data_IF_986557425477
#
_entry.id   IF_986557425477
#
_cell.length_a   1.000
_cell.length_b   1.000
_cell.length_c   1.000
_cell.angle_alpha   90.00
_cell.angle_beta   90.00
_cell.angle_gamma   90.00
#
_symmetry.space_group_name_H-M   'P 1'
#
loop_
_entity.id
_entity.type
_entity.pdbx_description
1 polymer ?
#
# COMPACT_ATOMS: atom_id res chain seq x y z
N UNK A 1 -2.02 -12.72 8.74
CA UNK A 1 -2.38 -13.39 7.25
C UNK A 1 -0.68 -12.84 6.98
N UNK A 2 0.22 -14.24 6.77
CA UNK A 2 1.61 -13.88 6.07
C UNK A 2 1.88 -14.00 4.99
N UNK A 3 2.95 -13.63 3.90
CA UNK A 3 3.22 -13.39 2.98
C UNK A 3 3.24 -14.86 1.66
N UNK A 4 3.76 -15.39 2.62
CA UNK A 4 3.71 -17.41 1.72
C UNK A 4 2.53 -17.49 2.17
N UNK A 5 1.14 -17.58 2.75
CA UNK A 5 0.17 -17.89 2.56
C UNK A 5 -1.09 -17.35 1.65
N UNK A 6 -0.66 -15.93 1.52
CA UNK A 6 -1.31 -14.73 0.66
C UNK A 6 -0.74 -15.33 -0.79
N UNK A 7 0.26 -15.68 -1.02
CA UNK A 7 0.65 -16.07 -2.35
C UNK A 7 -0.12 -17.12 -3.11
N UNK A 8 -0.27 -18.14 -2.16
CA UNK A 8 -0.87 -19.37 -2.48
C UNK A 8 -2.84 -19.29 -2.62
N UNK A 9 -3.23 -18.00 -1.87
CA UNK A 9 -4.08 -17.86 -2.42
C UNK A 9 -5.01 -17.46 -4.46
N UNK A 10 -5.91 -17.49 -4.72
CA UNK A 10 -6.60 -17.00 -6.10
C UNK A 10 -6.43 -15.56 -6.06
N UNK A 11 -6.46 -15.05 -7.09
CA UNK A 11 -6.54 -13.49 -7.30
C UNK A 11 -8.52 -13.44 -6.61
N UNK A 12 -9.00 -14.09 -6.80
CA UNK A 12 -10.22 -13.89 -6.15
C UNK A 12 -10.27 -13.78 -4.58
N UNK A 13 -9.58 -14.66 -4.24
CA UNK A 13 -9.17 -14.88 -2.54
C UNK A 13 -8.26 -13.38 -2.06
N UNK A 14 -7.27 -13.40 -3.06
CA UNK A 14 -6.11 -11.80 -2.83
C UNK A 14 -7.24 -11.15 -2.47
N UNK A 15 -7.88 -10.39 -3.47
CA UNK A 15 -8.88 -9.36 -3.44
C UNK A 15 -10.02 -8.99 -2.50
N UNK A 16 -10.11 -10.34 -1.86
CA UNK A 16 -11.19 -10.65 -1.14
C UNK A 16 -10.40 -10.12 0.51
N UNK A 17 -9.06 -10.66 0.67
CA UNK A 17 -8.48 -10.57 1.80
C UNK A 17 -7.73 -9.33 1.80
N UNK A 18 -7.13 -8.56 0.70
CA UNK A 18 -7.11 -7.37 0.72
C UNK A 18 -7.97 -6.05 1.02
N UNK A 19 -9.13 -6.50 0.99
CA UNK A 19 -10.26 -5.84 1.12
C UNK A 19 -10.63 -5.80 2.72
N UNK A 20 -10.49 -6.90 2.87
CA UNK A 20 -11.35 -7.28 4.36
C UNK A 20 -10.30 -7.10 5.42
N UNK A 21 -9.15 -7.14 5.35
CA UNK A 21 -7.96 -7.00 6.45
C UNK A 21 -6.96 -6.19 5.92
N UNK A 22 -6.57 -5.79 4.78
CA UNK A 22 -6.12 -4.58 4.28
C UNK A 22 -6.83 -2.69 4.32
N UNK A 23 -5.44 -2.14 5.14
CA UNK A 23 -5.92 -0.69 5.03
C UNK A 23 -5.27 -0.53 3.89
N UNK A 24 -6.12 0.72 3.20
CA UNK A 24 -5.39 1.86 2.02
C UNK A 24 -4.71 2.53 2.69
N UNK A 25 -3.19 2.36 1.63
CA UNK A 25 -2.30 3.36 2.62
C UNK A 25 -2.44 4.71 1.18
N UNK A 26 -2.06 4.22 0.03
CA UNK A 26 -1.88 4.90 -1.10
C UNK A 26 -2.49 4.39 -2.10
N UNK A 27 -2.56 5.45 -3.19
CA UNK A 27 -2.31 5.02 -4.90
C UNK A 27 -1.42 5.73 -5.50
N UNK A 28 -0.81 5.18 -6.70
CA UNK A 28 -0.14 5.81 -7.58
C UNK A 28 -0.20 5.34 -8.92
N UNK A 29 -1.09 6.91 -9.52
CA UNK A 29 -1.17 6.47 -11.18
C UNK A 29 -0.06 6.49 -11.94
N UNK A 30 0.51 5.61 -12.80
CA UNK A 30 1.37 5.87 -13.70
C UNK A 30 0.75 5.63 -14.81
N UNK A 31 0.23 6.80 -15.19
CA UNK A 31 -0.06 6.76 -16.97
C UNK A 31 -1.28 5.78 -17.03
N UNK A 32 -1.24 5.00 -18.14
CA UNK A 32 -2.03 3.30 -18.08
C UNK A 32 -1.95 2.50 -16.69
N UNK A 33 -1.73 2.37 -15.84
CA UNK A 33 -1.61 1.57 -15.13
C UNK A 33 -2.24 2.31 -13.41
N UNK A 34 -2.78 1.71 -12.28
CA UNK A 34 -2.61 2.75 -11.25
C UNK A 34 -2.15 1.57 -10.37
N UNK A 35 -1.35 1.48 -9.25
CA UNK A 35 -0.78 1.36 -8.07
C UNK A 35 -1.80 1.80 -7.18
N UNK A 36 -2.21 0.45 -6.21
CA UNK A 36 -2.96 0.38 -4.73
C UNK A 36 -1.91 -0.06 -4.45
N UNK A 37 -1.31 0.20 -2.88
CA UNK A 37 -0.51 0.02 -1.55
C UNK A 37 -1.39 -0.02 -0.50
N UNK A 38 -1.18 -1.42 -0.07
CA UNK A 38 -2.42 -1.70 1.13
C UNK A 38 -1.76 -2.07 2.69
N UNK A 39 -1.90 -2.21 3.50
CA UNK A 39 -0.92 -2.76 4.79
C UNK A 39 -2.14 -3.95 4.78
N UNK A 40 -1.73 -5.12 5.08
CA UNK A 40 -2.27 -5.89 5.48
C UNK A 40 -1.52 -6.90 6.66
N UNK A 41 -1.88 -6.81 7.90
CA UNK A 41 -1.28 -7.95 9.44
C UNK A 41 0.41 -7.61 8.97
N UNK A 42 0.74 -6.41 8.65
CA UNK A 42 1.82 -6.71 9.25
C UNK A 42 2.91 -6.67 8.04
N UNK A 43 2.61 -7.18 6.73
CA UNK A 43 3.17 -6.85 5.58
C UNK A 43 2.17 -5.78 3.91
N UNK A 44 3.10 -5.69 3.10
CA UNK A 44 2.43 -4.59 2.40
C UNK A 44 2.28 -5.16 1.06
N UNK A 45 0.85 -4.89 0.74
CA UNK A 45 0.40 -5.43 -0.49
C UNK A 45 0.33 -4.37 -1.41
N UNK A 46 1.20 -4.39 -2.66
CA UNK A 46 0.57 -3.58 -3.94
C UNK A 46 -0.13 -3.78 -5.10
N UNK A 47 -0.89 -3.47 -5.48
CA UNK A 47 -1.87 -4.11 -6.48
C UNK A 47 -2.04 -3.37 -7.59
N UNK A 48 -1.62 -3.94 -9.08
CA UNK A 48 -1.17 -3.42 -10.26
C UNK A 48 -2.77 -3.69 -10.55
N UNK A 49 -3.34 -2.22 -11.42
CA UNK A 49 -4.47 -2.29 -11.95
C UNK A 49 -4.29 -1.61 -13.27
N UNK A 50 -5.02 -2.01 -14.54
CA UNK A 50 -5.00 -1.28 -15.65
C UNK A 50 -6.42 0.01 -15.46
N UNK A 51 -5.71 0.95 -15.87
CA UNK A 51 -6.78 2.49 -15.96
C UNK A 51 -8.13 1.41 -16.15
N UNK A 52 -8.00 1.39 -17.26
CA UNK A 52 -9.59 1.00 -18.15
C UNK A 52 -9.82 -0.52 -17.65
N UNK A 53 -9.11 -1.47 -16.63
CA UNK A 53 -9.26 -2.64 -16.52
C UNK A 53 -10.06 -2.65 -14.90
N UNK A 54 -10.86 -3.21 -14.68
CA UNK A 54 -11.38 -3.62 -13.21
C UNK A 54 -10.26 -4.84 -13.00
N UNK A 55 -9.78 -5.89 -13.80
CA UNK A 55 -8.98 -6.86 -13.12
C UNK A 55 -7.47 -6.38 -12.68
N UNK A 56 -7.36 -6.78 -11.70
CA UNK A 56 -5.66 -6.71 -10.92
C UNK A 56 -5.17 -7.42 -11.40
N UNK A 57 -3.86 -7.13 -12.26
CA UNK A 57 -2.62 -7.32 -13.34
C UNK A 57 -1.80 -7.96 -12.15
N UNK A 58 -1.69 -8.00 -11.23
CA UNK A 58 -0.46 -8.42 -10.55
C UNK A 58 -0.38 -7.96 -8.84
N UNK A 59 -0.06 -8.95 -8.41
CA UNK A 59 -0.09 -8.88 -6.80
C UNK A 59 1.69 -9.02 -6.44
N UNK A 60 1.85 -8.04 -6.28
CA UNK A 60 3.19 -7.56 -5.65
C UNK A 60 3.53 -7.74 -3.54
N UNK A 61 3.56 -8.35 -3.36
CA UNK A 61 3.87 -8.67 -1.07
C UNK A 61 5.58 -8.33 -0.73
N UNK A 62 5.38 -7.77 -0.26
CA UNK A 62 6.82 -7.42 0.51
C UNK A 62 6.05 -7.06 2.11
N UNK A 63 7.14 -7.35 2.63
CA UNK A 63 7.55 -7.24 4.36
C UNK A 63 8.59 -5.66 4.61
N UNK A 64 9.17 -5.55 3.78
CA UNK A 64 10.06 -4.49 3.93
C UNK A 64 9.60 -2.95 3.56
N UNK A 65 9.71 -2.21 4.82
CA UNK A 65 9.57 -0.62 4.73
C UNK A 65 10.57 0.28 3.78
N UNK A 66 11.97 -0.36 2.99
CA UNK A 66 12.56 0.38 1.69
C UNK A 66 11.56 0.57 0.47
N UNK A 67 11.16 -0.58 0.30
CA UNK A 67 9.86 -0.56 -0.62
C UNK A 67 8.61 0.58 -0.17
N UNK A 68 8.26 1.24 0.82
CA UNK A 68 7.56 2.25 1.22
C UNK A 68 8.53 3.70 0.51
N UNK A 69 9.58 3.34 0.46
CA UNK A 69 9.89 4.97 0.54
C UNK A 69 9.89 5.32 -0.85
N UNK A 70 9.19 5.40 -2.09
CA UNK A 70 8.38 5.65 -3.46
C UNK A 70 7.73 6.65 -3.06
N UNK A 71 6.21 6.06 -1.86
CA UNK A 71 5.29 6.23 -1.41
C UNK A 71 5.53 7.50 -0.51
N UNK A 72 6.67 7.05 0.10
CA UNK A 72 6.75 8.39 1.59
C UNK A 72 7.07 9.46 0.45
N UNK A 73 7.61 9.53 -0.40
CA UNK A 73 8.56 10.84 -1.14
C UNK A 73 7.22 11.54 -1.58
N UNK A 74 5.62 10.89 -1.89
CA UNK A 74 4.86 11.39 -2.14
C UNK A 74 3.98 12.11 -1.49
N UNK A 75 4.08 11.46 0.45
CA UNK A 75 3.18 12.08 1.35
C UNK A 75 4.25 12.95 2.18
N UNK A 76 3.79 14.30 1.60
CA UNK A 76 4.15 15.54 1.77
C UNK A 76 3.84 15.52 3.74
N UNK A 77 4.67 14.75 4.09
CA UNK A 77 4.79 14.81 6.04
C UNK A 77 4.81 16.42 6.61
N UNK A 78 5.28 17.53 5.30
CA UNK A 78 5.62 19.13 6.07
C UNK A 78 4.76 19.68 7.00
N UNK A 79 3.40 19.61 6.72
CA UNK A 79 2.02 20.00 7.53
C UNK A 79 2.32 19.19 8.81
N UNK A 80 2.61 17.91 8.78
CA UNK A 80 2.95 17.23 10.01
C UNK A 80 3.75 17.69 10.97
N UNK A 81 4.90 17.71 11.13
CA UNK A 81 5.83 18.11 11.41
C UNK A 81 5.98 19.91 11.88
N UNK A 82 4.72 20.37 11.46
CA UNK A 82 4.76 21.68 12.21
C UNK A 82 4.16 22.02 13.63
N UNK A 83 3.05 20.63 13.65
CA UNK A 83 2.78 20.54 15.51
C UNK A 83 3.64 19.76 15.61
N UNK A 84 4.55 19.07 15.87
CA UNK A 84 5.42 18.43 16.54
C UNK A 84 6.50 19.89 17.38
N UNK A 85 6.36 20.80 16.65
CA UNK A 85 7.30 21.39 17.08
C UNK A 85 6.88 22.69 18.43
N UNK A 86 5.63 22.46 18.98
CA UNK A 86 5.05 23.22 20.26
C UNK A 86 5.15 22.17 21.49
N UNK A 87 5.56 21.56 21.75
CA UNK A 87 5.49 20.08 22.89
C UNK A 87 6.64 20.33 23.69
N UNK A 88 7.96 20.70 22.72
CA UNK A 88 9.02 21.18 23.88
C UNK A 88 9.57 22.29 24.03
N UNK A 89 9.01 22.97 24.82
CA UNK A 89 9.82 23.92 25.94
C UNK A 89 9.04 23.84 27.11
N UNK A 90 9.90 23.86 28.06
CA UNK A 90 10.40 24.55 29.45
C UNK A 90 8.92 24.05 30.87
#
# INVERSE_FOLDING_TARGET
MTVPQFKLLTSRQKKIAVLRTGSFLCERRMGLLRKMLYQVDGFYVEIYFLRFGREALWYRCFDSTNALQPYLKQIDISGLLGSLSIHNNA
#
